data_IF_613550155682
#
_entry.id   IF_613550155682
#
_cell.length_a   1.000
_cell.length_b   1.000
_cell.length_c   1.000
_cell.angle_alpha   90.00
_cell.angle_beta   90.00
_cell.angle_gamma   90.00
#
_symmetry.space_group_name_H-M   'P 1'
#
loop_
_entity.id
_entity.type
_entity.pdbx_description
1 polymer ?
#
# COMPACT_ATOMS: atom_id res chain seq x y z
N UNK A 1 -7.31 12.28 4.39
CA UNK A 1 -8.92 12.04 4.35
C UNK A 1 -10.04 12.77 3.82
N UNK A 2 -10.98 12.55 3.55
CA UNK A 2 -12.03 13.25 2.77
C UNK A 2 -12.18 14.58 3.22
N UNK A 3 -12.15 15.84 2.10
CA UNK A 3 -12.23 17.06 2.18
C UNK A 3 -10.22 18.07 2.80
N UNK A 4 -9.95 17.23 3.30
CA UNK A 4 -8.33 17.77 3.30
C UNK A 4 -7.95 18.18 1.97
N UNK A 5 -6.82 19.08 1.96
CA UNK A 5 -6.05 19.42 0.71
C UNK A 5 -5.30 18.01 0.19
N UNK A 6 -5.10 17.50 -0.61
CA UNK A 6 -4.37 16.53 -1.55
C UNK A 6 -2.50 17.25 -1.72
N UNK A 7 -1.46 16.28 -0.89
CA UNK A 7 -0.64 16.79 -1.07
C UNK A 7 -0.20 16.33 -2.09
N UNK A 8 0.87 17.23 -3.29
CA UNK A 8 1.47 16.72 -4.41
C UNK A 8 2.79 15.61 -4.07
N UNK A 9 2.98 14.85 -4.89
CA UNK A 9 3.32 13.80 -5.13
C UNK A 9 3.97 13.27 -5.96
N UNK A 10 3.89 13.85 -7.21
CA UNK A 10 4.18 13.17 -8.77
C UNK A 10 5.19 13.18 -8.70
N UNK A 11 6.30 13.55 -8.25
CA UNK A 11 7.96 13.46 -8.04
C UNK A 11 8.39 12.83 -6.65
N UNK A 12 9.56 12.06 -6.54
CA UNK A 12 10.30 11.91 -5.42
C UNK A 12 10.29 12.89 -4.63
N UNK A 13 10.89 13.71 -5.22
CA UNK A 13 10.73 15.60 -4.33
C UNK A 13 9.75 15.89 -3.79
N UNK A 14 8.63 15.63 -4.52
CA UNK A 14 7.60 16.37 -4.16
C UNK A 14 6.85 15.17 -2.67
N UNK A 15 6.89 13.92 -3.26
CA UNK A 15 6.66 12.63 -2.19
C UNK A 15 7.91 13.21 -0.62
N UNK A 16 9.04 13.18 -1.09
CA UNK A 16 9.51 13.19 0.55
C UNK A 16 8.83 15.04 1.19
N UNK A 17 8.75 15.80 0.34
CA UNK A 17 8.50 16.86 0.97
C UNK A 17 6.88 16.87 1.39
N UNK A 18 6.25 15.91 1.16
CA UNK A 18 4.34 15.71 1.67
C UNK A 18 5.24 15.01 3.14
N UNK A 19 5.85 14.07 3.06
CA UNK A 19 5.83 13.25 4.40
C UNK A 19 6.56 13.87 5.42
N UNK A 20 7.32 14.80 5.07
CA UNK A 20 8.41 16.18 5.49
C UNK A 20 7.40 16.97 6.44
N UNK A 21 6.31 17.33 5.79
CA UNK A 21 5.24 18.03 6.11
C UNK A 21 4.36 17.65 6.89
N UNK A 22 3.95 16.32 7.09
CA UNK A 22 2.94 15.83 7.92
C UNK A 22 3.13 15.97 8.93
N UNK A 23 2.70 15.98 10.11
CA UNK A 23 2.56 16.10 11.81
C UNK A 23 2.74 14.54 11.91
N UNK A 24 2.26 13.53 11.35
CA UNK A 24 2.31 11.87 11.70
C UNK A 24 2.17 11.22 10.07
N UNK A 25 2.82 10.24 10.12
CA UNK A 25 2.75 9.55 8.92
C UNK A 25 2.69 8.14 9.19
N UNK A 26 1.37 7.40 9.21
CA UNK A 26 1.28 6.22 9.42
C UNK A 26 1.40 5.31 7.85
N UNK A 27 1.95 4.28 8.67
CA UNK A 27 2.84 3.09 7.71
C UNK A 27 2.39 1.79 8.34
N UNK A 28 2.87 0.51 7.97
CA UNK A 28 3.11 -0.90 8.09
C UNK A 28 4.46 -1.07 9.00
N UNK A 29 4.21 -1.61 10.14
CA UNK A 29 5.46 -1.76 11.09
C UNK A 29 6.15 -2.68 10.47
N UNK A 30 7.58 -2.12 10.09
CA UNK A 30 8.38 -2.85 9.73
C UNK A 30 8.63 -4.55 10.65
N UNK A 31 8.65 -4.21 12.10
CA UNK A 31 9.19 -5.28 13.03
C UNK A 31 8.11 -6.23 12.67
N UNK A 32 6.55 -5.89 12.12
CA UNK A 32 5.77 -6.98 12.11
C UNK A 32 5.71 -7.75 10.91
N UNK A 33 7.08 -7.88 10.24
CA UNK A 33 7.24 -8.54 8.64
C UNK A 33 6.33 -8.20 7.57
N UNK A 34 5.81 -6.68 7.51
CA UNK A 34 4.89 -6.36 6.26
C UNK A 34 5.95 -5.61 5.30
N UNK A 35 5.55 -6.29 4.09
CA UNK A 35 6.45 -5.69 3.20
C UNK A 35 6.71 -4.51 2.64
N UNK A 36 5.51 -4.31 2.77
CA UNK A 36 5.40 -2.55 2.35
C UNK A 36 5.89 -1.35 3.42
N UNK A 37 5.98 -2.14 4.67
CA UNK A 37 7.11 -1.18 5.75
C UNK A 37 8.25 -1.52 5.84
N UNK A 38 9.00 -2.76 5.18
CA UNK A 38 10.09 -2.70 4.99
C UNK A 38 10.48 -2.11 4.15
N UNK A 39 9.67 -1.87 2.67
CA UNK A 39 10.15 -1.24 2.06
C UNK A 39 10.12 0.05 2.25
N UNK A 40 9.39 0.27 2.94
CA UNK A 40 9.35 2.47 3.69
C UNK A 40 10.71 2.37 4.44
N UNK A 41 10.76 1.87 5.12
CA UNK A 41 11.89 1.97 6.07
C UNK A 41 13.11 2.35 5.21
N UNK A 42 13.44 1.77 4.24
CA UNK A 42 14.81 1.07 3.30
C UNK A 42 14.92 2.63 2.34
N UNK A 43 13.30 2.87 1.40
CA UNK A 43 13.21 3.85 0.78
C UNK A 43 14.03 5.51 2.33
N UNK A 44 13.18 5.29 3.56
CA UNK A 44 13.42 6.53 4.00
C UNK A 44 14.96 6.81 4.18
N UNK A 45 15.60 5.49 4.32
CA UNK A 45 17.06 5.90 4.45
C UNK A 45 17.40 6.08 2.90
N UNK A 46 17.48 5.79 1.75
CA UNK A 46 18.18 6.16 0.89
C UNK A 46 17.51 7.53 0.57
N UNK A 47 16.58 8.01 1.43
CA UNK A 47 16.22 9.20 0.56
C UNK A 47 16.44 10.50 2.00
N UNK A 48 17.14 9.92 2.97
CA UNK A 48 17.93 10.77 4.04
C UNK A 48 17.38 11.54 5.05
N UNK A 49 15.80 10.84 5.37
CA UNK A 49 14.49 11.02 6.09
C UNK A 49 14.59 10.15 7.09
N UNK A 50 15.31 8.94 7.16
CA UNK A 50 14.75 7.88 8.31
C UNK A 50 14.70 8.18 9.79
N UNK A 51 15.22 9.63 10.06
CA UNK A 51 15.46 9.65 11.17
C UNK A 51 14.25 11.15 11.73
N UNK A 52 13.94 12.13 10.89
CA UNK A 52 13.12 12.82 10.31
C UNK A 52 11.47 12.13 10.62
N UNK A 53 10.86 10.89 10.14
CA UNK A 53 9.97 10.00 9.84
C UNK A 53 10.19 9.41 10.95
N UNK A 54 10.95 9.03 11.80
CA UNK A 54 11.10 7.64 12.79
C UNK A 54 10.34 8.80 13.86
N UNK A 55 10.50 10.02 13.94
CA UNK A 55 9.96 10.94 15.02
C UNK A 55 8.36 10.94 14.85
N UNK A 56 8.20 11.09 13.76
CA UNK A 56 6.62 11.53 13.05
C UNK A 56 5.67 9.99 12.74
N UNK A 57 6.17 9.19 13.15
CA UNK A 57 5.97 7.89 12.39
C UNK A 57 4.47 7.14 13.03
N UNK A 58 3.13 6.81 13.16
CA UNK A 58 2.26 6.35 13.39
C UNK A 58 2.46 4.42 12.68
N UNK A 59 3.03 3.79 13.55
CA UNK A 59 3.29 2.17 13.42
C UNK A 59 1.83 1.61 13.46
N UNK A 60 1.85 0.53 12.25
CA UNK A 60 0.68 -0.34 12.09
C UNK A 60 1.04 -1.32 12.18
N UNK A 61 0.61 -2.54 12.88
CA UNK A 61 1.09 -3.88 13.41
C UNK A 61 0.77 -5.06 11.80
N UNK A 62 -0.21 -4.42 11.28
CA UNK A 62 -1.16 -4.99 9.89
C UNK A 62 -2.42 -4.45 9.75
N UNK A 63 -2.77 -4.74 8.91
CA UNK A 63 -3.78 -4.47 8.36
C UNK A 63 -4.21 -2.65 8.07
N UNK A 64 -5.35 -2.24 8.03
CA UNK A 64 -5.88 -0.99 7.21
C UNK A 64 -5.12 0.13 7.76
N UNK A 65 -3.76 0.62 7.62
CA UNK A 65 -2.82 1.69 7.67
C UNK A 65 -3.99 3.17 7.69
N UNK A 66 -4.72 3.63 6.60
CA UNK A 66 -5.54 4.82 6.15
C UNK A 66 -6.62 4.53 7.45
N UNK A 67 -7.14 3.88 8.46
CA UNK A 67 -7.79 3.99 9.50
C UNK A 67 -7.45 5.29 10.25
N UNK A 68 -5.81 5.36 10.37
CA UNK A 68 -5.60 6.40 11.02
C UNK A 68 -5.38 7.90 10.85
N UNK A 69 -5.95 7.59 9.52
CA UNK A 69 -6.48 9.08 8.84
C UNK A 69 -7.67 9.60 9.00
N UNK A 70 -8.54 8.37 9.69
CA UNK A 70 -9.95 8.76 9.85
C UNK A 70 -10.11 8.99 11.32
N UNK A 71 -9.01 8.22 12.12
CA UNK A 71 -9.14 8.47 13.45
C UNK A 71 -8.26 10.13 13.97
N UNK A 72 -7.74 10.12 13.02
CA UNK A 72 -7.03 11.43 13.03
C UNK A 72 -5.94 11.53 13.83
N UNK A 73 -4.95 10.03 13.96
CA UNK A 73 -3.87 9.69 14.38
C UNK A 73 -2.87 10.37 13.47
N UNK A 74 -2.91 10.41 12.28
CA UNK A 74 -2.46 10.76 11.02
C UNK A 74 -2.47 11.28 10.08
N UNK A 75 -1.46 12.67 9.04
CA UNK A 75 -2.28 13.44 8.43
C UNK A 75 -1.84 12.72 7.01
N UNK A 76 -1.33 11.56 6.72
CA UNK A 76 -0.30 10.98 5.50
C UNK A 76 -0.43 9.48 5.74
N UNK A 77 -0.71 8.28 4.94
CA UNK A 77 -0.50 7.28 5.41
C UNK A 77 0.13 6.80 3.97
N UNK A 78 1.06 5.64 3.86
CA UNK A 78 1.55 5.21 2.95
C UNK A 78 1.25 3.69 3.02
N UNK A 79 0.95 2.90 2.23
CA UNK A 79 0.58 1.54 1.89
C UNK A 79 -0.01 1.06 0.66
N UNK A 80 -0.47 0.02 0.40
CA UNK A 80 -0.73 -0.02 -0.92
C UNK A 80 -1.56 -0.22 -1.35
N UNK A 81 -2.42 0.32 -2.69
CA UNK A 81 -3.46 0.68 -3.05
C UNK A 81 -4.67 -0.06 -2.23
N UNK A 82 -4.89 -0.86 -2.62
CA UNK A 82 -6.19 -1.86 -2.48
C UNK A 82 -6.37 -1.73 -0.74
N UNK A 83 -5.49 -1.80 -0.07
CA UNK A 83 -5.63 -1.44 1.33
C UNK A 83 -6.08 0.32 1.52
N UNK A 84 -5.33 0.98 0.86
CA UNK A 84 -6.18 2.48 1.00
C UNK A 84 -7.41 2.60 0.90
N UNK A 85 -8.20 2.13 -0.25
CA UNK A 85 -9.10 2.36 -1.01
C UNK A 85 -10.32 0.91 -0.26
N UNK A 86 -9.86 0.18 0.62
CA UNK A 86 -10.69 -0.52 1.77
C UNK A 86 -11.23 0.48 2.73
N UNK A 87 -10.58 1.71 3.00
CA UNK A 87 -10.90 2.56 4.06
C UNK A 87 -11.77 3.64 3.66
N UNK A 88 -13.22 3.21 4.27
CA UNK A 88 -14.28 4.57 3.97
C UNK A 88 -13.68 6.24 5.09
N UNK A 89 -14.13 7.11 4.17
CA UNK A 89 -13.41 8.67 4.42
C UNK A 89 -11.64 8.76 4.54
N UNK A 90 -11.28 7.78 4.02
CA UNK A 90 -9.76 7.80 3.44
C UNK A 90 -10.18 8.24 2.09
N UNK A 91 -9.05 9.09 1.50
CA UNK A 91 -8.86 9.22 0.18
C UNK A 91 -7.27 9.49 -0.51
N UNK A 92 -7.21 8.46 -1.81
CA UNK A 92 -6.00 8.17 -2.18
C UNK A 92 -5.51 9.58 -3.30
N UNK A 93 -4.49 9.86 -2.34
CA UNK A 93 -3.78 10.97 -3.10
C UNK A 93 -2.94 10.40 -4.83
N UNK A 94 -2.60 8.89 -4.49
CA UNK A 94 -2.04 8.44 -5.89
C UNK A 94 -1.14 7.90 -5.59
N UNK A 95 -0.64 7.04 -6.48
CA UNK A 95 0.36 5.23 -6.48
C UNK A 95 2.09 6.31 -6.03
N UNK A 96 2.70 5.81 -5.35
CA UNK A 96 3.90 6.59 -5.61
C UNK A 96 4.78 6.71 -6.92
N UNK A 97 5.29 7.84 -6.74
CA UNK A 97 6.37 8.01 -8.19
C UNK A 97 7.30 6.74 -8.45
N UNK A 98 7.43 6.61 -9.89
CA UNK A 98 7.74 5.87 -10.87
C UNK A 98 9.21 5.46 -10.40
N UNK A 99 10.11 6.59 -10.23
CA UNK A 99 11.24 6.35 -9.63
C UNK A 99 11.74 4.98 -8.19
N UNK A 100 10.26 5.29 -7.22
CA UNK A 100 10.46 5.32 -6.26
C UNK A 100 8.88 4.16 -6.16
N UNK A 101 8.78 3.36 -7.12
CA UNK A 101 7.34 2.51 -6.60
C UNK A 101 7.72 1.02 -6.81
N UNK A 102 7.41 0.44 -6.20
CA UNK A 102 7.52 -0.86 -5.56
C UNK A 102 6.26 -1.84 -5.97
N UNK A 103 6.03 -2.43 -6.83
CA UNK A 103 4.89 -3.34 -6.91
C UNK A 103 4.61 -4.75 -6.13
N UNK A 104 3.86 -5.51 -5.23
CA UNK A 104 3.89 -6.39 -4.62
C UNK A 104 2.86 -7.17 -5.93
N UNK A 105 3.44 -8.41 -6.42
CA UNK A 105 2.96 -9.54 -7.60
C UNK A 105 2.40 -10.64 -6.47
N UNK A 106 0.66 -10.77 -6.58
CA UNK A 106 0.28 -12.01 -6.41
C UNK A 106 0.40 -12.94 -7.34
N UNK A 107 0.50 -14.13 -7.25
CA UNK A 107 0.81 -15.27 -8.40
C UNK A 107 -0.29 -16.68 -7.46
N UNK A 108 -0.65 -17.21 -8.11
CA UNK A 108 -1.80 -18.68 -7.77
C UNK A 108 -0.55 -19.63 -8.55
N UNK A 109 -0.20 -20.80 -7.44
CA UNK A 109 0.03 -22.09 -7.64
C UNK A 109 -0.63 -23.08 -7.18
N UNK A 110 -0.73 -24.61 -8.27
CA UNK A 110 -1.23 -25.57 -7.67
C UNK A 110 -0.44 -26.50 -7.05
N UNK A 111 -0.18 -26.71 -5.63
CA UNK A 111 0.75 -28.00 -5.54
C UNK A 111 0.93 -29.06 -6.23
N UNK A 112 2.25 -29.32 -6.55
CA UNK A 112 2.60 -30.83 -7.22
C UNK A 112 1.82 -31.84 -6.69
N UNK A 113 1.09 -32.21 -5.36
CA UNK A 113 0.33 -32.80 -4.70
C UNK A 113 -0.70 -32.59 -4.42
N UNK A 114 -1.01 -32.17 -5.31
CA UNK A 114 -2.96 -31.43 -4.71
C UNK A 114 -3.93 -32.75 -5.11
N UNK A 115 -4.49 -33.21 -4.46
CA UNK A 115 -5.59 -34.37 -4.48
C UNK A 115 -6.48 -34.05 -5.70
N UNK A 116 -6.99 -32.80 -5.80
CA UNK A 116 -7.78 -32.09 -6.77
C UNK A 116 -7.38 -31.25 -7.46
N UNK A 117 -6.29 -31.49 -8.28
CA UNK A 117 -5.31 -30.31 -9.24
C UNK A 117 -6.05 -29.71 -10.49
N UNK A 118 -6.91 -30.60 -10.60
CA UNK A 118 -7.74 -29.85 -12.26
C UNK A 118 -9.08 -28.69 -12.00
N UNK A 119 -9.63 -29.06 -10.11
CA UNK A 119 -10.73 -27.96 -9.69
C UNK A 119 -9.53 -26.93 -9.51
N UNK A 120 -8.01 -26.99 -8.66
CA UNK A 120 -7.48 -26.02 -8.26
C UNK A 120 -7.35 -25.03 -9.66
N UNK A 121 -7.22 -25.57 -10.63
CA UNK A 121 -6.83 -24.95 -11.98
C UNK A 121 -7.80 -24.18 -12.39
N UNK A 122 -8.73 -25.10 -12.15
CA UNK A 122 -9.98 -24.22 -12.88
C UNK A 122 -10.67 -22.69 -11.71
N UNK A 123 -10.34 -23.16 -10.35
CA UNK A 123 -10.28 -21.71 -9.53
C UNK A 123 -8.78 -20.80 -10.12
N UNK A 124 -7.71 -21.13 -9.99
CA UNK A 124 -7.08 -20.03 -10.79
C UNK A 124 -7.44 -19.51 -12.20
N UNK A 125 -8.01 -20.36 -13.08
CA UNK A 125 -8.69 -19.52 -14.38
C UNK A 125 -9.88 -18.98 -13.85
N UNK A 126 -10.50 -19.09 -13.02
CA UNK A 126 -11.89 -18.09 -12.63
C UNK A 126 -11.25 -17.22 -12.05
N UNK A 127 -10.60 -16.57 -11.22
CA UNK A 127 -9.71 -15.58 -10.73
C UNK A 127 -8.90 -15.20 -11.83
N UNK A 128 -8.39 -15.52 -12.79
CA UNK A 128 -7.86 -15.17 -14.03
C UNK A 128 -9.27 -14.96 -15.03
N UNK A 129 -10.54 -15.01 -14.78
CA UNK A 129 -11.03 -14.06 -15.45
C UNK A 129 -11.22 -12.70 -16.34
N UNK A 130 -12.31 -12.57 -16.94
CA UNK A 130 -12.31 -11.27 -16.98
C UNK A 130 -13.48 -10.38 -15.88
N UNK A 131 -14.24 -11.26 -15.40
CA UNK A 131 -15.06 -10.44 -14.78
C UNK A 131 -14.34 -10.29 -13.10
N UNK A 132 -13.36 -11.83 -12.95
CA UNK A 132 -12.45 -11.12 -11.61
C UNK A 132 -11.68 -10.23 -11.85
N UNK A 133 -10.76 -9.79 -12.77
CA UNK A 133 -9.89 -8.35 -13.20
C UNK A 133 -10.65 -7.38 -12.91
N UNK A 134 -11.49 -6.93 -13.36
CA UNK A 134 -12.95 -5.88 -13.59
C UNK A 134 -12.63 -5.37 -11.71
N UNK A 135 -13.22 -6.76 -10.77
CA UNK A 135 -13.33 -6.46 -9.52
C UNK A 135 -11.73 -6.51 -9.04
N UNK A 136 -10.90 -6.91 -9.51
CA UNK A 136 -9.23 -6.50 -8.63
C UNK A 136 -8.86 -5.09 -9.10
N UNK A 137 -9.38 -4.87 -10.19
CA UNK A 137 -9.12 -3.44 -10.72
C UNK A 137 -9.74 -2.03 -10.17
N UNK A 138 -10.98 -2.32 -9.80
CA UNK A 138 -12.06 -1.56 -9.03
C UNK A 138 -11.17 -1.75 -7.30
N UNK A 139 -10.93 -2.65 -6.88
CA UNK A 139 -10.16 -2.74 -5.77
C UNK A 139 -8.46 -2.45 -5.24
N UNK A 140 -7.97 -1.45 -6.90
CA UNK A 140 -6.77 -1.08 -6.46
C UNK A 140 -5.41 -1.84 -6.85
N UNK A 141 -6.01 -3.15 -7.81
CA UNK A 141 -5.09 -4.16 -8.05
C UNK A 141 -5.01 -4.12 -9.35
N UNK A 142 -3.65 -4.40 -10.56
CA UNK A 142 -3.29 -3.95 -11.58
C UNK A 142 -3.19 -5.54 -12.20
N UNK A 143 -3.63 -5.63 -13.44
CA UNK A 143 -2.79 -7.09 -14.11
C UNK A 143 -1.76 -6.54 -14.83
N UNK A 144 -1.02 -7.72 -14.55
CA UNK A 144 0.47 -8.14 -15.58
C UNK A 144 0.82 -7.23 -16.75
#
# INVERSE_FOLDING_TARGET
RQGAPLPAIASTAQFRAALLAARNVAYIDPAAGGSSGIYLVQLFERMGIAQQIRSTAVLVPGGLVAQRLVSGEADLAVHQISEILAVPGATLVGPLPPEIQNYTVYAGGVSASAGAADAARQLLATLAGVQVRAQLAAHGMESP
#
